data_IF_815826552399
#
_entry.id   IF_815826552399
#
_cell.length_a   1.000
_cell.length_b   1.000
_cell.length_c   1.000
_cell.angle_alpha   90.00
_cell.angle_beta   90.00
_cell.angle_gamma   90.00
#
_symmetry.space_group_name_H-M   'P 1'
#
loop_
_entity.id
_entity.type
_entity.pdbx_description
1 polymer ?
#
# COMPACT_ATOMS: atom_id res chain seq x y z
N UNK A 1 30.63 16.19 1.48
CA UNK A 1 29.37 15.89 2.06
C UNK A 1 28.57 15.72 0.98
N UNK A 2 28.92 15.85 -0.37
CA UNK A 2 27.61 16.55 -1.72
C UNK A 2 27.37 14.99 -2.11
N UNK A 3 28.12 14.08 -2.37
CA UNK A 3 28.61 13.00 -3.17
C UNK A 3 27.19 12.06 -3.06
N UNK A 4 26.79 11.64 -1.63
CA UNK A 4 25.93 10.58 -1.04
C UNK A 4 24.53 11.17 -1.68
N UNK A 5 24.47 12.34 -1.58
CA UNK A 5 23.11 13.31 -1.86
C UNK A 5 23.11 13.11 -3.03
N UNK A 6 23.86 13.27 -3.90
CA UNK A 6 23.51 13.33 -5.44
C UNK A 6 23.96 12.03 -6.50
N UNK A 7 24.30 11.05 -5.82
CA UNK A 7 23.41 9.37 -6.43
C UNK A 7 22.67 9.47 -5.57
N UNK A 8 22.00 9.34 -4.46
CA UNK A 8 20.61 9.55 -4.11
C UNK A 8 19.28 10.13 -4.93
N UNK A 9 19.45 11.54 -5.27
CA UNK A 9 19.13 11.73 -6.39
C UNK A 9 18.81 11.35 -7.53
N UNK A 10 19.65 10.46 -8.14
CA UNK A 10 20.20 9.89 -9.31
C UNK A 10 19.51 8.46 -9.35
N UNK A 11 19.74 8.21 -8.19
CA UNK A 11 18.48 6.59 -8.06
C UNK A 11 16.76 6.64 -7.94
N UNK A 12 16.64 7.97 -7.48
CA UNK A 12 15.41 8.47 -7.36
C UNK A 12 14.68 8.63 -9.07
N UNK A 13 15.49 9.70 -9.73
CA UNK A 13 15.33 9.79 -11.18
C UNK A 13 15.45 8.52 -12.20
N UNK A 14 16.38 7.61 -11.67
CA UNK A 14 16.11 6.65 -12.69
C UNK A 14 15.16 5.59 -12.41
N UNK A 15 14.60 5.39 -11.24
CA UNK A 15 13.63 4.73 -10.76
C UNK A 15 12.32 5.32 -11.21
N UNK A 16 12.18 6.57 -10.85
CA UNK A 16 11.50 7.60 -11.60
C UNK A 16 10.44 7.25 -13.39
N UNK A 17 12.18 7.11 -13.37
CA UNK A 17 11.97 6.65 -15.47
C UNK A 17 11.23 5.72 -15.73
N UNK A 18 11.57 4.44 -14.99
CA UNK A 18 10.65 2.81 -14.98
C UNK A 18 9.34 3.13 -14.89
N UNK A 19 8.61 4.13 -14.31
CA UNK A 19 7.18 4.31 -14.23
C UNK A 19 6.56 3.70 -13.50
N UNK A 20 7.43 4.19 -11.87
CA UNK A 20 6.85 4.36 -10.68
C UNK A 20 6.12 5.04 -10.72
N UNK A 21 4.62 5.14 -10.22
CA UNK A 21 3.61 5.57 -10.10
C UNK A 21 4.17 7.22 -9.19
N UNK A 22 3.55 8.37 -9.03
CA UNK A 22 3.78 9.32 -8.91
C UNK A 22 3.19 9.49 -7.36
N UNK A 23 2.93 8.33 -6.75
CA UNK A 23 2.77 8.04 -5.37
C UNK A 23 3.34 8.81 -3.80
N UNK A 24 4.87 8.95 -4.20
CA UNK A 24 5.50 9.03 -3.38
C UNK A 24 5.74 10.67 -3.00
N UNK A 25 4.68 11.28 -3.15
CA UNK A 25 5.00 12.84 -2.79
C UNK A 25 4.72 13.35 -1.21
N UNK A 26 4.62 12.23 -0.10
CA UNK A 26 4.05 12.65 1.02
C UNK A 26 5.92 11.99 2.04
N UNK A 27 6.07 13.10 2.54
CA UNK A 27 6.96 12.83 3.49
C UNK A 27 7.16 12.15 4.98
N UNK A 28 5.22 11.84 5.13
CA UNK A 28 4.99 11.15 6.32
C UNK A 28 4.73 9.79 5.72
N UNK A 29 5.30 8.77 7.12
CA UNK A 29 5.32 7.70 6.78
C UNK A 29 4.33 7.21 7.74
N UNK A 30 3.88 6.01 7.74
CA UNK A 30 3.37 5.13 8.68
C UNK A 30 4.38 3.71 9.21
N UNK A 31 4.55 4.09 10.74
CA UNK A 31 5.25 2.62 10.91
C UNK A 31 4.53 1.90 11.48
N UNK A 32 4.92 0.69 11.60
CA UNK A 32 4.11 -0.90 12.10
C UNK A 32 3.92 -0.43 13.73
N UNK A 33 4.72 0.07 14.59
CA UNK A 33 4.71 0.61 15.91
C UNK A 33 3.43 1.26 16.25
N UNK A 34 2.90 2.16 15.23
CA UNK A 34 1.52 2.78 14.87
C UNK A 34 0.66 2.08 15.18
N UNK A 35 0.37 1.27 14.62
CA UNK A 35 -0.88 -0.08 14.43
C UNK A 35 -0.72 -0.79 15.57
N UNK A 36 -2.02 -0.74 16.31
CA UNK A 36 -2.86 -2.13 17.83
C UNK A 36 -2.39 -3.24 16.97
N UNK A 37 -1.59 -4.08 18.11
CA UNK A 37 -1.91 -5.55 17.51
C UNK A 37 -0.79 -6.04 16.57
N UNK A 38 0.28 -5.24 16.57
CA UNK A 38 1.37 -5.51 15.58
C UNK A 38 1.68 -6.99 14.82
N UNK A 39 0.77 -7.83 15.89
CA UNK A 39 1.37 -9.46 15.47
C UNK A 39 0.29 -9.73 15.12
N UNK A 40 -0.86 -9.41 15.16
CA UNK A 40 -1.99 -9.57 14.30
C UNK A 40 -1.90 -9.63 13.11
N UNK A 41 -1.59 -10.56 11.62
CA UNK A 41 -1.56 -9.89 10.37
C UNK A 41 -2.97 -9.95 10.13
N UNK A 42 -3.09 -9.14 9.19
CA UNK A 42 -4.60 -8.12 8.94
C UNK A 42 -4.76 -7.74 7.43
N UNK A 43 -5.76 -7.41 6.86
CA UNK A 43 -5.52 -6.24 5.53
C UNK A 43 -6.14 -4.98 6.33
N UNK A 44 -5.18 -3.96 6.21
CA UNK A 44 -5.66 -2.70 6.16
C UNK A 44 -6.23 -1.54 5.57
N UNK A 45 -6.07 -2.03 4.46
CA UNK A 45 -7.10 -1.37 3.17
C UNK A 45 -7.08 -2.45 2.14
N UNK A 46 -8.41 -2.18 1.66
CA UNK A 46 -8.28 -3.38 0.04
C UNK A 46 -8.99 -2.36 -0.89
N UNK A 47 -8.92 -2.18 -1.87
CA UNK A 47 -9.08 -1.65 -2.96
C UNK A 47 -8.99 -1.68 -4.26
N UNK A 48 -8.83 -0.74 -5.25
CA UNK A 48 -8.25 -0.85 -6.29
C UNK A 48 -8.06 0.54 -7.15
N UNK A 49 -7.14 0.90 -8.27
CA UNK A 49 -6.53 1.53 -9.01
C UNK A 49 -7.82 1.43 -10.17
N UNK A 50 -6.97 3.28 -10.65
CA UNK A 50 -8.47 3.84 -11.68
C UNK A 50 -8.24 2.76 -13.01
N UNK A 51 -7.45 1.98 -12.92
CA UNK A 51 -7.14 0.74 -14.14
C UNK A 51 -8.22 -0.78 -13.20
N UNK A 52 -8.63 -0.17 -12.58
CA UNK A 52 -9.06 -1.43 -11.63
C UNK A 52 -8.47 -2.55 -11.11
N UNK A 53 -6.87 -2.75 -11.14
CA UNK A 53 -6.24 -3.31 -10.41
C UNK A 53 -6.27 -2.94 -9.08
N UNK A 54 -5.93 -4.56 -8.38
CA UNK A 54 -6.14 -4.68 -6.99
C UNK A 54 -5.63 -4.01 -6.53
N UNK A 55 -5.50 -3.48 -5.34
CA UNK A 55 -4.59 -2.42 -4.33
C UNK A 55 -4.75 -3.22 -2.60
N UNK A 56 -3.62 -3.55 -2.37
CA UNK A 56 -3.83 -4.34 -1.18
C UNK A 56 -3.05 -3.92 -0.35
N UNK A 57 -3.06 -3.03 0.81
CA UNK A 57 -2.85 -2.82 1.98
C UNK A 57 -2.59 -4.13 3.25
N UNK A 58 -1.57 -4.71 3.83
CA UNK A 58 -1.85 -5.55 4.73
C UNK A 58 -0.74 -5.68 5.64
N UNK A 59 -0.89 -5.93 7.38
CA UNK A 59 0.43 -6.37 7.71
C UNK A 59 0.11 -8.06 7.88
N UNK A 60 1.71 -8.32 7.89
CA UNK A 60 2.09 -9.60 8.02
C UNK A 60 3.54 -9.66 8.44
N UNK A 61 3.79 -10.89 9.26
CA UNK A 61 5.21 -10.68 9.81
C UNK A 61 6.18 -9.52 10.44
N UNK A 62 5.13 -8.31 10.96
CA UNK A 62 4.67 -7.37 11.42
C UNK A 62 6.17 -6.19 10.57
N UNK A 63 5.28 -6.57 9.35
CA UNK A 63 6.01 -5.72 8.00
C UNK A 63 4.06 -5.03 7.21
N UNK A 64 4.54 -3.77 7.09
CA UNK A 64 3.43 -3.05 6.27
C UNK A 64 3.87 -3.72 4.60
N UNK A 65 2.72 -4.58 4.00
CA UNK A 65 3.02 -4.69 2.78
C UNK A 65 1.64 -3.83 2.05
N UNK A 66 2.05 -3.14 1.12
CA UNK A 66 1.41 -3.07 -0.63
C UNK A 66 1.65 -3.60 -1.38
N UNK A 67 0.59 -4.20 -1.86
CA UNK A 67 0.57 -4.54 -3.13
C UNK A 67 -0.10 -4.18 -4.03
N UNK A 68 -0.14 -3.92 -5.71
CA UNK A 68 -0.85 -3.76 -7.05
C UNK A 68 -0.54 -4.92 -7.58
N UNK A 69 -2.25 -5.73 -7.73
CA UNK A 69 -2.23 -7.38 -8.79
C UNK A 69 -3.03 -6.30 -9.68
N UNK A 70 -2.72 -6.81 -10.85
CA UNK A 70 -4.07 -7.23 -12.22
C UNK A 70 -4.67 -8.60 -11.94
N UNK A 71 -5.70 -8.65 -12.88
CA UNK A 71 -7.00 -10.04 -12.62
C UNK A 71 -6.17 -11.18 -12.69
N UNK A 72 -5.06 -11.33 -13.59
CA UNK A 72 -4.23 -12.59 -13.69
C UNK A 72 -3.43 -12.97 -12.44
N UNK A 73 -3.57 -12.09 -11.19
CA UNK A 73 -2.87 -12.15 -10.30
C UNK A 73 -1.25 -11.98 -10.60
N UNK A 74 -0.90 -10.68 -11.61
CA UNK A 74 0.21 -10.49 -11.57
C UNK A 74 0.80 -9.56 -10.92
N UNK A 75 1.93 -9.45 -10.12
CA UNK A 75 2.22 -7.92 -9.40
C UNK A 75 3.00 -7.07 -10.59
N UNK A 76 2.09 -5.95 -10.63
CA UNK A 76 2.31 -4.93 -10.70
C UNK A 76 3.11 -3.94 -10.02
N UNK A 77 3.10 -3.47 -8.99
CA UNK A 77 3.99 -3.47 -7.41
C UNK A 77 3.89 -4.01 -6.55
N UNK A 78 5.15 -3.99 -5.79
CA UNK A 78 4.82 -4.89 -4.36
C UNK A 78 6.29 -3.82 -3.41
N UNK A 79 5.77 -3.75 -2.31
CA UNK A 79 6.67 -3.02 -1.10
C UNK A 79 6.28 -3.89 -0.08
N UNK A 80 7.38 -3.89 1.09
CA UNK A 80 6.85 -4.10 2.21
C UNK A 80 8.20 -3.70 3.31
N UNK A 81 7.91 -2.93 4.20
CA UNK A 81 8.69 -2.51 5.33
C UNK A 81 8.15 -1.99 6.83
N UNK A 82 8.84 -1.99 7.85
CA UNK A 82 8.54 -1.49 9.12
C UNK A 82 8.15 -0.26 9.33
N UNK A 83 8.51 0.62 8.04
CA UNK A 83 7.89 1.98 7.71
C UNK A 83 7.83 2.63 6.54
N UNK A 84 6.69 2.94 5.99
CA UNK A 84 5.86 3.11 4.75
C UNK A 84 5.93 4.89 4.29
N UNK A 85 6.06 5.21 3.04
CA UNK A 85 5.21 6.12 3.08
C UNK A 85 4.45 6.57 2.96
N UNK A 86 3.02 7.03 3.67
CA UNK A 86 1.39 7.22 3.77
C UNK A 86 1.11 7.17 2.37
N UNK A 87 1.75 7.80 1.28
CA UNK A 87 1.12 8.52 0.11
C UNK A 87 1.09 6.86 -0.96
N UNK A 88 1.94 6.11 -0.51
CA UNK A 88 2.05 4.82 -1.13
C UNK A 88 1.03 3.91 -0.67
N UNK A 89 0.47 3.91 0.27
CA UNK A 89 -1.18 3.52 1.32
C UNK A 89 -2.42 3.25 0.35
N UNK A 90 -2.31 4.40 -0.32
CA UNK A 90 -3.79 4.65 -0.83
C UNK A 90 -4.27 4.19 -2.01
N UNK A 91 -5.65 3.95 -2.62
CA UNK A 91 -5.49 3.61 -4.07
C UNK A 91 -5.95 4.72 -4.64
N UNK A 92 -5.71 4.60 -6.20
CA UNK A 92 -5.61 6.07 -7.00
C UNK A 92 -6.78 6.29 -7.35
N UNK A 93 -8.01 4.97 -6.92
CA UNK A 93 -9.53 4.87 -7.15
C UNK A 93 -10.19 5.20 -5.73
N UNK A 94 -10.54 4.10 -5.37
CA UNK A 94 -11.50 3.66 -4.18
C UNK A 94 -10.88 2.56 -3.35
N UNK A 95 -11.52 2.46 -2.03
CA UNK A 95 -11.26 1.54 -1.18
C UNK A 95 -12.67 0.80 -0.75
N UNK A 96 -12.90 -0.37 -0.46
CA UNK A 96 -13.83 -0.99 -0.03
C UNK A 96 -13.79 -0.37 1.27
N UNK A 97 -14.92 -0.10 2.03
CA UNK A 97 -14.66 0.38 3.52
C UNK A 97 -15.75 -0.69 4.86
N UNK A 98 -16.11 -1.54 4.45
CA UNK A 98 -15.93 -2.83 4.45
C UNK A 98 -14.57 -3.97 4.85
N UNK A 99 -13.97 -3.80 4.20
CA UNK A 99 -13.00 -4.13 4.11
C UNK A 99 -11.04 -3.15 4.35
N UNK A 100 -11.61 -2.70 5.73
CA UNK A 100 -10.73 -1.29 5.94
C UNK A 100 -10.48 -1.54 7.04
N UNK A 101 -9.40 -1.89 7.51
CA UNK A 101 -9.12 -1.23 9.36
C UNK A 101 -9.40 -0.03 9.71
N UNK A 102 -10.22 -0.16 10.85
CA UNK A 102 -11.18 1.51 11.23
C UNK A 102 -9.35 1.90 11.92
N UNK A 103 -8.67 1.91 12.38
CA UNK A 103 -7.64 1.92 13.24
C UNK A 103 -6.68 2.85 12.19
N UNK A 104 -6.16 1.93 10.97
CA UNK A 104 -5.64 2.42 9.95
C UNK A 104 -5.98 3.91 9.11
N UNK A 105 -7.08 3.70 8.64
CA UNK A 105 -8.44 5.03 8.08
C UNK A 105 -7.77 5.96 9.12
N UNK A 106 -8.24 5.88 10.13
CA UNK A 106 -7.87 7.46 11.39
C UNK A 106 -6.56 7.58 10.96
N UNK A 107 -5.39 6.72 11.27
CA UNK A 107 -3.96 7.12 11.15
C UNK A 107 -3.80 7.56 9.78
N UNK A 108 -4.11 7.06 8.73
CA UNK A 108 -3.99 7.91 7.21
C UNK A 108 -4.71 9.20 7.46
N UNK A 109 -5.54 9.49 7.74
CA UNK A 109 -6.76 10.74 7.92
C UNK A 109 -5.58 12.03 9.08
N UNK A 110 -4.89 11.54 9.98
CA UNK A 110 -4.37 12.27 10.96
C UNK A 110 -2.84 12.45 10.14
N UNK A 111 -2.48 11.76 9.13
CA UNK A 111 -1.66 11.65 8.25
C UNK A 111 -1.79 12.63 7.21
N UNK A 112 -2.97 13.39 6.89
CA UNK A 112 -3.60 13.76 5.86
C UNK A 112 -3.49 13.02 4.46
N UNK A 113 -3.62 12.04 4.47
CA UNK A 113 -3.91 11.16 3.24
C UNK A 113 -5.00 10.46 3.01
N UNK A 114 -6.39 11.55 3.01
CA UNK A 114 -7.74 10.85 2.77
C UNK A 114 -7.86 9.64 2.21
N UNK A 115 -8.48 8.88 2.33
CA UNK A 115 -8.76 7.64 1.40
C UNK A 115 -10.41 7.60 0.83
N UNK A 116 -10.23 7.50 -0.45
CA UNK A 116 -11.63 7.79 -1.26
C UNK A 116 -12.50 6.46 -0.89
N UNK A 117 -13.97 6.20 -0.89
CA UNK A 117 -14.19 4.88 -0.80
C UNK A 117 -15.35 4.92 -1.35
N UNK A 118 -16.01 3.56 -1.85
CA UNK A 118 -17.14 3.16 -2.10
C UNK A 118 -18.43 3.30 -1.70
N UNK A 119 -19.53 2.87 -1.85
CA UNK A 119 -20.86 2.64 -1.37
C UNK A 119 -20.28 1.39 0.04
N UNK A 120 -20.64 1.40 0.88
CA UNK A 120 -21.00 0.27 1.55
C UNK A 120 -21.49 -0.61 1.83
N UNK A 121 -20.55 -1.79 1.55
CA UNK A 121 -21.87 -3.12 1.41
C UNK A 121 -20.86 -4.37 2.31
N UNK A 122 -21.56 -5.00 2.82
CA UNK A 122 -21.16 -6.07 3.99
C UNK A 122 -20.62 -6.93 3.49
N UNK A 123 -19.51 -7.24 3.71
CA UNK A 123 -18.41 -8.34 3.37
C UNK A 123 -18.09 -9.45 4.26
N UNK A 124 -17.63 -10.79 4.14
CA UNK A 124 -17.60 -11.35 4.71
C UNK A 124 -16.12 -11.20 5.58
N UNK A 125 -16.46 -11.72 6.90
CA UNK A 125 -15.27 -11.40 7.35
C UNK A 125 -14.26 -12.39 7.22
N UNK A 126 -13.18 -11.80 7.13
CA UNK A 126 -11.28 -13.11 6.68
C UNK A 126 -10.24 -11.95 7.39
N UNK A 127 -9.36 -12.40 7.65
CA UNK A 127 -8.01 -11.61 7.99
C UNK A 127 -7.34 -10.77 6.86
N UNK A 128 -7.61 -11.53 5.54
CA UNK A 128 -6.94 -11.37 4.56
C UNK A 128 -8.52 -11.00 3.27
N UNK A 129 -8.46 -9.64 2.54
CA UNK A 129 -9.57 -9.40 1.82
C UNK A 129 -9.22 -9.43 0.25
N UNK A 130 -7.55 -9.16 -0.07
CA UNK A 130 -7.03 -9.18 -1.11
C UNK A 130 -6.04 -10.94 -0.83
N UNK A 131 -5.03 -10.57 -2.44
CA UNK A 131 -3.98 -11.92 -2.37
C UNK A 131 -3.08 -10.83 -1.74
N UNK A 132 -1.95 -11.94 -1.09
CA UNK A 132 -0.78 -11.52 -0.24
C UNK A 132 0.53 -11.44 -1.75
N UNK A 133 1.10 -10.72 -1.08
CA UNK A 133 2.84 -10.75 -2.13
C UNK A 133 3.23 -11.96 -2.50
N UNK A 134 3.41 -12.72 -1.77
CA UNK A 134 3.75 -14.56 -1.56
C UNK A 134 2.76 -15.22 -2.43
N UNK A 135 1.81 -15.17 -2.56
CA UNK A 135 0.61 -15.97 -3.34
C UNK A 135 1.02 -15.56 -5.04
N UNK A 136 1.24 -14.27 -5.30
CA UNK A 136 0.83 -13.75 -6.20
C UNK A 136 2.39 -13.75 -7.25
N UNK A 137 2.01 -13.81 -8.86
CA UNK A 137 2.83 -14.23 -9.73
C UNK A 137 4.13 -13.08 -10.16
N UNK A 138 4.89 -13.42 -10.16
CA UNK A 138 6.08 -12.47 -10.22
C UNK A 138 5.99 -11.71 -11.48
N UNK A 139 6.13 -10.28 -11.74
CA UNK A 139 6.32 -9.67 -13.10
C UNK A 139 6.85 -10.45 -14.36
N UNK A 140 6.39 -10.65 -15.28
CA UNK A 140 6.93 -11.18 -16.01
C UNK A 140 7.88 -10.38 -16.87
N UNK A 141 9.80 -11.06 -16.42
CA UNK A 141 10.41 -9.73 -17.22
C UNK A 141 10.72 -9.05 -18.80
#
# INVERSE_FOLDING_TARGET
>A
MDAVKTQQIKELDEQMARGLPLFFRSAETLRVDELDNPDHGRTLLYGFTLERDSFHVYLKDKLIHVVIYDFDSRIIYSVAGFEIPVGGMVPTKRAYPAACDEQFCRLMIEKKQPISYTTYEDRQECDYHGELAEDLESPIG
#
